data_IF_323025303733
#
_entry.id   IF_323025303733
#
_cell.length_a   1.000
_cell.length_b   1.000
_cell.length_c   1.000
_cell.angle_alpha   90.00
_cell.angle_beta   90.00
_cell.angle_gamma   90.00
#
_symmetry.space_group_name_H-M   'P 1'
#
loop_
_entity.id
_entity.type
_entity.pdbx_description
1 polymer ?
#
# COMPACT_ATOMS: atom_id res chain seq x y z
N UNK A 1 11.72 1.81 31.87
CA UNK A 1 11.87 2.53 30.40
C UNK A 1 10.23 1.34 29.83
N UNK A 2 9.11 1.95 29.41
CA UNK A 2 8.74 0.98 28.56
C UNK A 2 9.23 2.00 27.48
N UNK A 3 10.38 1.17 26.41
CA UNK A 3 10.47 2.11 25.39
C UNK A 3 9.45 2.07 24.40
N UNK A 4 9.96 2.90 23.60
CA UNK A 4 8.71 4.47 22.75
C UNK A 4 8.38 3.26 21.96
N UNK A 5 8.80 2.51 21.50
CA UNK A 5 9.17 1.18 20.72
C UNK A 5 7.83 0.10 20.87
N UNK A 6 7.63 -0.31 21.95
CA UNK A 6 6.06 -0.76 22.34
C UNK A 6 4.73 0.09 22.46
N UNK A 7 4.77 1.26 22.29
CA UNK A 7 3.61 2.13 23.09
C UNK A 7 2.81 2.06 21.61
N UNK A 8 3.71 2.24 20.90
CA UNK A 8 2.62 2.59 19.43
C UNK A 8 3.11 1.03 18.59
N UNK A 9 1.78 0.64 18.21
CA UNK A 9 2.50 -0.66 17.48
C UNK A 9 2.23 -0.40 15.90
N UNK A 10 2.97 -1.41 15.25
CA UNK A 10 3.01 -1.21 14.08
C UNK A 10 2.06 -2.07 13.34
N UNK A 11 1.94 -2.19 11.98
CA UNK A 11 0.93 -3.60 11.43
C UNK A 11 1.98 -5.11 11.68
N UNK A 12 2.95 -5.45 11.99
CA UNK A 12 3.75 -6.34 12.93
C UNK A 12 3.20 -6.91 14.02
N UNK A 13 2.52 -5.79 14.63
CA UNK A 13 1.75 -6.70 16.02
C UNK A 13 0.49 -6.67 15.84
N UNK A 14 -0.62 -7.91 16.09
CA UNK A 14 -1.76 -8.28 15.83
C UNK A 14 -2.68 -7.16 16.66
N UNK A 15 -4.08 -7.50 15.26
CA UNK A 15 -5.09 -6.42 16.10
C UNK A 15 -5.68 -7.00 17.19
N UNK A 16 -5.70 -5.93 18.10
CA UNK A 16 -6.14 -6.35 19.53
C UNK A 16 -5.17 -6.99 20.42
N UNK A 17 -4.12 -6.84 19.98
CA UNK A 17 -2.60 -7.78 20.76
C UNK A 17 -2.87 -7.27 22.36
N UNK A 18 -3.77 -6.11 22.70
CA UNK A 18 -3.71 -6.17 24.16
C UNK A 18 -5.17 -6.23 25.22
N UNK A 19 -5.75 -7.01 24.11
CA UNK A 19 -7.46 -7.60 24.91
C UNK A 19 -7.32 -8.14 26.17
N UNK A 20 -6.45 -9.32 26.09
CA UNK A 20 -6.23 -10.10 27.54
C UNK A 20 -5.32 -9.52 28.57
N UNK A 21 -4.60 -8.91 27.84
CA UNK A 21 -4.09 -8.20 29.06
C UNK A 21 -4.81 -6.63 29.95
N UNK A 22 -6.22 -6.45 29.28
CA UNK A 22 -6.79 -5.79 29.61
C UNK A 22 -8.22 -6.54 30.20
N UNK A 23 -8.27 -7.71 29.84
CA UNK A 23 -9.31 -8.47 30.25
C UNK A 23 -8.88 -8.47 31.57
N UNK A 24 -7.64 -9.39 32.15
CA UNK A 24 -6.47 -9.47 33.66
C UNK A 24 -6.73 -8.12 34.14
N UNK A 25 -6.71 -6.98 33.83
CA UNK A 25 -7.07 -5.96 35.17
C UNK A 25 -8.06 -5.61 35.04
N UNK A 26 -9.00 -5.62 34.46
CA UNK A 26 -10.50 -5.84 34.40
C UNK A 26 -11.46 -6.96 35.66
N UNK A 27 -10.65 -7.94 35.20
CA UNK A 27 -11.17 -8.71 36.47
C UNK A 27 -10.38 -8.73 37.63
N UNK A 28 -9.62 -7.96 38.11
CA UNK A 28 -9.08 -7.56 39.03
C UNK A 28 -9.16 -6.29 39.83
N UNK A 29 -10.32 -5.73 39.43
CA UNK A 29 -10.69 -4.28 40.12
C UNK A 29 -12.33 -4.11 39.01
N UNK A 30 -12.97 -3.20 40.56
CA UNK A 30 -14.00 -2.92 40.27
C UNK A 30 -14.76 -1.83 39.56
N UNK A 31 -13.94 -0.98 38.88
CA UNK A 31 -14.20 0.40 38.24
C UNK A 31 -14.07 -0.05 36.85
N UNK A 32 -14.79 1.21 35.97
CA UNK A 32 -14.73 0.63 34.59
C UNK A 32 -13.34 1.00 34.04
N UNK A 33 -13.35 -0.04 32.97
CA UNK A 33 -11.52 -0.16 32.03
C UNK A 33 -12.00 -0.20 30.84
N UNK A 34 -10.81 1.23 30.21
CA UNK A 34 -11.24 1.32 29.05
C UNK A 34 -9.67 0.62 28.12
N UNK A 35 -10.03 0.01 27.47
CA UNK A 35 -8.83 -0.78 26.84
C UNK A 35 -8.99 -0.20 25.05
N UNK A 36 -7.59 -0.12 25.11
CA UNK A 36 -6.54 -0.38 24.09
C UNK A 36 -5.89 -1.26 23.34
N UNK A 37 -5.59 -1.21 21.72
CA UNK A 37 -4.24 -2.06 21.43
C UNK A 37 -4.64 -2.21 20.54
N UNK A 38 -4.59 -1.78 19.05
CA UNK A 38 -4.54 -1.59 17.17
C UNK A 38 -6.28 -2.34 17.21
N UNK A 39 -7.35 -1.91 17.69
CA UNK A 39 -8.84 -2.01 17.74
C UNK A 39 -9.01 -0.98 16.92
N UNK A 40 -9.32 -2.19 15.65
CA UNK A 40 -9.65 -1.44 14.32
C UNK A 40 -10.33 -1.86 13.07
N UNK A 41 -11.00 -2.84 13.73
CA UNK A 41 -12.22 -3.43 13.43
C UNK A 41 -13.44 -3.32 13.98
N UNK A 42 -14.63 -3.11 13.84
CA UNK A 42 -15.86 -3.57 14.83
C UNK A 42 -16.04 -4.50 15.22
N UNK A 43 -15.85 -5.78 14.60
CA UNK A 43 -16.14 -6.81 15.24
C UNK A 43 -14.99 -7.36 16.08
N UNK A 44 -13.91 -7.04 16.18
CA UNK A 44 -12.64 -7.63 17.03
C UNK A 44 -13.45 -6.13 18.07
N UNK A 45 -13.62 -4.77 17.92
CA UNK A 45 -13.80 -4.19 19.32
C UNK A 45 -15.47 -4.30 20.05
N UNK A 46 -16.73 -5.31 19.32
CA UNK A 46 -17.84 -5.47 19.88
C UNK A 46 -17.50 -6.85 20.21
N UNK A 47 -16.38 -7.67 19.72
CA UNK A 47 -16.02 -9.24 21.01
C UNK A 47 -15.24 -8.45 22.24
N UNK A 48 -14.67 -7.79 22.25
CA UNK A 48 -13.89 -7.59 23.41
C UNK A 48 -15.16 -6.70 24.34
N UNK A 49 -15.97 -6.51 24.29
CA UNK A 49 -17.30 -5.60 25.04
C UNK A 49 -18.18 -6.75 25.61
N UNK A 50 -18.46 -8.07 24.23
CA UNK A 50 -19.52 -8.89 24.82
C UNK A 50 -18.37 -9.88 25.77
N UNK A 51 -17.20 -10.36 25.39
CA UNK A 51 -16.66 -11.14 26.46
C UNK A 51 -16.24 -10.58 27.76
N UNK A 52 -16.84 -9.02 28.30
CA UNK A 52 -16.29 -8.20 29.33
C UNK A 52 -15.04 -8.53 29.25
N UNK A 53 -13.69 -8.08 28.52
CA UNK A 53 -12.75 -7.77 28.40
C UNK A 53 -12.17 -6.50 28.70
N UNK A 54 -13.12 -5.50 28.26
CA UNK A 54 -13.16 -3.97 28.98
C UNK A 54 -14.93 -3.51 28.71
N UNK A 55 -14.93 -2.14 29.63
CA UNK A 55 -16.55 -1.80 29.76
C UNK A 55 -16.08 -0.73 28.45
N UNK A 56 -15.39 0.39 27.54
CA UNK A 56 -15.10 0.48 26.87
C UNK A 56 -13.89 0.71 26.12
N UNK A 57 -13.74 1.07 24.12
CA UNK A 57 -12.95 0.67 23.79
C UNK A 57 -12.38 1.90 23.66
N UNK A 58 -11.10 2.41 23.35
CA UNK A 58 -10.08 3.90 23.13
C UNK A 58 -9.72 3.61 21.60
N UNK A 59 -9.99 4.17 20.92
CA UNK A 59 -9.64 4.43 19.33
C UNK A 59 -8.47 5.31 19.13
N UNK A 60 -7.69 5.42 19.32
CA UNK A 60 -6.14 6.26 18.70
C UNK A 60 -6.53 6.49 17.07
N UNK A 61 -5.46 5.72 16.70
CA UNK A 61 -5.29 5.90 15.16
C UNK A 61 -6.72 5.56 14.23
N UNK A 62 -7.17 4.45 14.77
CA UNK A 62 -8.21 4.10 14.36
C UNK A 62 -9.49 5.66 14.11
N UNK A 63 -9.13 5.75 15.08
CA UNK A 63 -10.67 7.60 14.74
C UNK A 63 -9.60 8.84 14.30
N UNK A 64 -8.22 8.67 13.84
CA UNK A 64 -7.38 9.52 13.11
C UNK A 64 -7.76 8.81 11.65
N UNK A 65 -8.15 7.75 11.21
CA UNK A 65 -8.12 7.21 9.83
C UNK A 65 -9.82 7.51 9.35
N UNK A 66 -10.52 7.20 10.96
CA UNK A 66 -12.18 7.13 10.19
C UNK A 66 -13.09 7.94 11.67
N UNK A 67 -12.97 9.18 12.39
CA UNK A 67 -13.55 9.88 12.50
C UNK A 67 -15.09 9.00 13.28
N UNK A 68 -15.80 8.99 12.02
CA UNK A 68 -17.51 8.01 12.17
C UNK A 68 -17.25 6.93 12.18
N UNK A 69 -16.26 6.55 12.45
CA UNK A 69 -15.81 4.38 13.29
C UNK A 69 -16.82 3.93 13.94
N UNK A 70 -17.26 5.26 14.80
CA UNK A 70 -18.47 4.88 16.43
C UNK A 70 -20.03 4.30 15.21
N UNK A 71 -20.18 5.81 14.83
CA UNK A 71 -21.52 5.90 14.24
C UNK A 71 -21.37 4.82 12.79
N UNK A 72 -20.43 4.86 12.35
CA UNK A 72 -20.62 3.62 10.89
C UNK A 72 -20.91 2.09 11.73
N UNK A 73 -20.47 2.09 12.65
CA UNK A 73 -21.00 0.50 13.46
C UNK A 73 -22.11 0.53 13.82
N UNK A 74 -22.66 1.71 14.16
CA UNK A 74 -24.08 1.53 15.14
C UNK A 74 -25.09 1.32 13.97
N UNK A 75 -24.61 2.31 12.83
CA UNK A 75 -25.64 2.19 11.80
C UNK A 75 -25.36 0.74 10.94
N UNK A 76 -24.88 -0.24 11.10
CA UNK A 76 -24.27 -1.48 10.00
C UNK A 76 -23.36 -0.82 9.16
N UNK A 77 -23.04 0.42 8.58
CA UNK A 77 -22.35 0.78 7.53
C UNK A 77 -20.88 0.33 7.44
N UNK A 78 -20.81 -1.00 7.88
CA UNK A 78 -19.38 -1.75 8.28
C UNK A 78 -18.13 -1.52 7.18
N UNK A 79 -18.73 -1.68 5.43
CA UNK A 79 -17.96 -1.57 4.22
C UNK A 79 -17.71 -0.08 3.85
N UNK A 80 -18.11 0.76 4.88
CA UNK A 80 -18.06 2.04 4.60
C UNK A 80 -16.64 2.45 5.91
N UNK A 81 -16.18 1.47 6.75
CA UNK A 81 -15.23 2.34 7.57
C UNK A 81 -13.58 2.07 6.81
N UNK A 82 -13.13 2.84 7.21
CA UNK A 82 -11.34 3.22 6.62
C UNK A 82 -10.65 2.43 7.65
N UNK A 83 -10.27 1.41 7.80
CA UNK A 83 -9.68 0.75 8.58
C UNK A 83 -8.10 1.21 8.55
N UNK A 84 -7.41 1.52 9.85
CA UNK A 84 -6.58 1.57 10.07
C UNK A 84 -5.46 0.98 10.05
N UNK A 85 -4.65 0.98 8.80
CA UNK A 85 -3.32 -0.06 8.71
C UNK A 85 -1.99 -0.18 9.53
N UNK A 86 -2.06 0.17 10.74
CA UNK A 86 -0.69 0.23 11.23
C UNK A 86 0.35 0.97 10.54
N UNK A 87 0.33 1.33 9.37
CA UNK A 87 1.54 1.83 8.67
C UNK A 87 2.18 2.93 8.89
N UNK A 88 1.87 3.90 10.22
CA UNK A 88 2.84 5.00 10.56
C UNK A 88 3.13 6.25 9.90
N UNK A 89 2.54 6.29 8.68
CA UNK A 89 3.07 6.65 7.39
C UNK A 89 3.06 8.14 7.63
N UNK A 90 1.89 9.00 8.32
CA UNK A 90 1.43 9.89 8.22
C UNK A 90 0.98 10.43 10.09
N UNK A 91 0.44 9.73 10.69
CA UNK A 91 0.22 10.01 11.86
C UNK A 91 1.15 10.07 12.88
N UNK A 92 2.48 9.49 12.18
CA UNK A 92 3.39 9.51 13.62
C UNK A 92 5.02 10.63 13.08
N UNK A 93 5.14 9.64 11.48
CA UNK A 93 6.12 10.46 10.66
C UNK A 93 6.26 11.27 9.74
N UNK A 94 4.71 12.61 9.95
CA UNK A 94 5.22 13.94 9.35
C UNK A 94 5.61 14.54 10.35
N UNK A 95 6.61 14.98 10.80
CA UNK A 95 6.97 16.11 12.07
C UNK A 95 7.34 16.80 10.54
N UNK A 96 7.34 17.12 9.44
CA UNK A 96 7.04 18.52 8.31
C UNK A 96 5.82 18.46 8.44
N UNK A 97 5.28 19.38 8.40
CA UNK A 97 3.93 20.16 8.41
C UNK A 97 4.16 20.86 6.71
N UNK A 98 4.55 19.70 5.86
CA UNK A 98 4.88 19.83 4.16
C UNK A 98 3.68 21.07 3.78
N UNK A 99 2.21 20.59 4.56
CA UNK A 99 1.34 21.69 3.98
C UNK A 99 0.48 22.19 5.16
N UNK A 100 1.56 22.32 5.96
CA UNK A 100 0.75 23.21 7.33
C UNK A 100 -0.43 22.69 8.34
N UNK A 101 -0.87 21.27 7.78
CA UNK A 101 -1.64 20.57 8.90
C UNK A 101 -0.74 20.04 9.49
N UNK A 102 -1.13 19.35 11.39
CA UNK A 102 -0.78 18.52 11.66
C UNK A 102 -0.49 16.79 11.32
N UNK A 103 -1.28 16.17 12.30
CA UNK A 103 -1.60 14.55 12.14
C UNK A 103 -2.20 14.51 11.05
N UNK A 104 -2.23 13.59 10.53
CA UNK A 104 -2.84 13.42 9.22
C UNK A 104 -3.16 11.36 8.64
N UNK A 105 -3.40 10.90 8.10
CA UNK A 105 -3.60 9.97 7.71
C UNK A 105 -3.21 9.45 6.02
N UNK A 106 -2.23 8.00 6.03
CA UNK A 106 -2.30 7.66 4.76
C UNK A 106 -3.66 7.84 3.74
N UNK A 107 -4.45 6.93 4.42
CA UNK A 107 -5.42 6.38 3.25
C UNK A 107 -7.36 7.59 3.46
N UNK A 108 -6.64 8.48 4.78
CA UNK A 108 -7.73 9.21 4.63
C UNK A 108 -7.18 10.62 4.62
N UNK A 109 -7.22 11.37 3.74
CA UNK A 109 -6.61 12.45 3.05
C UNK A 109 -6.96 13.68 3.70
N UNK A 110 -8.52 13.39 4.08
CA UNK A 110 -9.24 14.58 5.58
C UNK A 110 -8.62 14.79 6.61
N UNK A 111 -8.19 13.53 6.98
CA UNK A 111 -7.59 14.00 8.84
C UNK A 111 -6.76 14.80 8.67
N UNK A 112 -6.76 16.10 9.52
CA UNK A 112 -6.86 16.68 9.86
C UNK A 112 -6.90 18.57 8.44
N UNK A 113 -7.64 18.20 8.37
CA UNK A 113 -8.23 19.05 6.79
C UNK A 113 -9.70 19.77 7.04
N UNK A 114 -10.29 18.85 7.62
CA UNK A 114 -11.59 18.87 8.04
C UNK A 114 -12.45 20.16 7.67
N UNK A 115 -11.88 21.09 8.18
CA UNK A 115 -12.34 22.55 8.36
C UNK A 115 -12.61 23.24 6.21
N UNK A 116 -11.05 22.90 6.13
CA UNK A 116 -10.77 23.30 4.30
C UNK A 116 -10.62 22.25 2.98
N UNK A 117 -10.79 21.12 3.66
CA UNK A 117 -11.27 20.01 2.30
C UNK A 117 -12.42 19.72 2.77
N UNK A 118 -13.71 20.26 1.70
CA UNK A 118 -15.04 19.49 1.96
C UNK A 118 -15.65 19.27 0.63
N UNK A 119 -16.14 17.95 0.54
CA UNK A 119 -17.00 17.58 -0.97
C UNK A 119 -17.67 18.31 -0.92
N UNK A 120 -18.16 19.57 -1.91
CA UNK A 120 -19.32 20.03 -2.19
C UNK A 120 -19.58 19.66 -3.85
N UNK A 121 -21.06 19.47 -3.33
CA UNK A 121 -21.68 19.05 -5.19
C UNK A 121 -21.40 20.07 -6.49
N UNK A 122 -20.92 19.66 -7.30
CA UNK A 122 -20.62 20.39 -8.44
C UNK A 122 -21.75 21.25 -9.38
N UNK A 123 -21.75 22.40 -9.72
CA UNK A 123 -22.41 23.27 -10.24
C UNK A 123 -22.91 22.54 -11.68
N UNK A 124 -22.22 21.80 -11.94
CA UNK A 124 -22.36 21.17 -13.22
C UNK A 124 -21.89 19.89 -13.69
N UNK A 125 -23.20 18.74 -13.67
CA UNK A 125 -22.18 17.37 -14.05
C UNK A 125 -21.59 16.93 -14.90
N UNK A 126 -20.41 16.33 -14.84
CA UNK A 126 -19.50 15.98 -16.23
C UNK A 126 -19.68 14.57 -16.32
N UNK A 127 -19.19 14.53 -17.39
CA UNK A 127 -18.72 13.09 -17.72
C UNK A 127 -17.01 12.70 -17.84
N UNK A 128 -16.40 12.07 -16.73
CA UNK A 128 -15.53 11.70 -16.16
C UNK A 128 -15.00 9.94 -16.24
N UNK A 129 -13.88 9.58 -17.66
CA UNK A 129 -13.12 8.73 -17.36
C UNK A 129 -12.22 8.69 -16.45
N UNK A 130 -11.64 7.80 -15.56
CA UNK A 130 -10.17 7.29 -14.72
C UNK A 130 -9.60 5.91 -15.08
N UNK A 131 -8.66 6.19 -15.43
CA UNK A 131 -8.01 5.30 -16.03
C UNK A 131 -7.13 3.86 -15.33
N UNK A 132 -7.82 3.41 -14.66
CA UNK A 132 -6.65 2.61 -13.36
C UNK A 132 -7.32 2.54 -12.24
N UNK A 133 -7.96 1.49 -11.89
CA UNK A 133 -8.82 0.79 -10.84
C UNK A 133 -8.01 0.76 -9.52
N UNK A 134 -6.41 1.31 -9.43
CA UNK A 134 -6.05 1.76 -7.95
C UNK A 134 -5.91 2.29 -7.05
N UNK A 135 -5.65 2.52 -6.07
CA UNK A 135 -5.55 3.52 -4.87
C UNK A 135 -6.15 4.83 -5.62
N UNK A 136 -5.45 5.65 -6.43
CA UNK A 136 -4.99 7.10 -7.02
C UNK A 136 -6.79 7.16 -7.92
N UNK A 137 -7.00 5.82 -8.82
CA UNK A 137 -7.80 6.12 -9.10
C UNK A 137 -9.01 5.93 -8.59
N UNK A 138 -9.07 4.68 -7.62
CA UNK A 138 -10.54 4.90 -6.40
C UNK A 138 -10.56 5.94 -5.49
N UNK A 139 -9.78 6.59 -5.43
CA UNK A 139 -9.60 7.81 -4.65
C UNK A 139 -10.78 9.35 -4.77
N UNK A 140 -9.89 8.85 -5.99
CA UNK A 140 -10.08 10.04 -7.12
C UNK A 140 -12.28 9.94 -7.86
N UNK A 141 -12.10 8.40 -8.01
CA UNK A 141 -13.81 8.10 -8.32
C UNK A 141 -14.82 8.46 -7.58
N UNK A 142 -14.56 7.93 -6.32
CA UNK A 142 -15.77 7.94 -5.39
C UNK A 142 -15.99 9.90 -4.90
N UNK A 143 -15.01 10.36 -4.41
CA UNK A 143 -15.31 12.11 -4.41
C UNK A 143 -15.86 12.63 -5.30
N UNK A 144 -15.52 11.94 -6.56
CA UNK A 144 -16.05 12.79 -7.62
C UNK A 144 -17.63 12.63 -8.15
N UNK A 145 -17.90 10.97 -7.87
CA UNK A 145 -19.24 10.38 -7.73
C UNK A 145 -20.05 11.29 -6.81
N UNK A 146 -19.16 11.71 -5.47
CA UNK A 146 -20.34 12.00 -4.21
C UNK A 146 -20.23 13.44 -4.62
N UNK A 147 -19.65 14.18 -5.69
CA UNK A 147 -19.70 15.26 -6.28
C UNK A 147 -20.77 15.33 -7.35
N UNK A 148 -21.28 14.85 -7.62
CA UNK A 148 -22.90 14.33 -8.83
C UNK A 148 -22.10 14.17 -9.84
N UNK A 149 -21.02 14.33 -10.06
CA UNK A 149 -20.49 13.79 -11.26
C UNK A 149 -20.78 12.31 -11.62
N UNK A 150 -20.78 12.06 -13.57
CA UNK A 150 -20.95 10.46 -14.34
C UNK A 150 -19.62 9.77 -14.37
N UNK A 151 -19.11 8.86 -13.22
CA UNK A 151 -17.76 8.72 -13.53
C UNK A 151 -17.38 7.12 -13.84
N UNK A 152 -16.84 6.86 -14.61
CA UNK A 152 -16.55 5.52 -15.45
C UNK A 152 -14.96 5.42 -14.89
N UNK A 153 -14.64 4.15 -13.99
CA UNK A 153 -13.65 3.93 -14.07
C UNK A 153 -13.26 2.51 -15.02
N UNK A 154 -11.72 2.68 -15.74
CA UNK A 154 -11.71 1.33 -16.73
C UNK A 154 -10.59 0.61 -15.85
N UNK A 155 -10.50 -0.56 -15.88
CA UNK A 155 -9.81 -1.29 -15.08
C UNK A 155 -9.37 -2.60 -15.95
N UNK A 156 -7.85 -2.60 -16.22
CA UNK A 156 -7.55 -3.98 -17.07
C UNK A 156 -7.81 -5.32 -16.39
N UNK A 157 -7.34 -5.23 -15.62
CA UNK A 157 -7.23 -6.44 -14.06
C UNK A 157 -8.80 -7.13 -14.40
N UNK A 158 -8.99 -8.21 -13.61
CA UNK A 158 -10.10 -8.29 -13.50
C UNK A 158 -10.59 -8.09 -11.86
N UNK A 159 -9.83 -7.22 -11.03
CA UNK A 159 -9.75 -7.03 -9.94
C UNK A 159 -9.00 -5.43 -9.86
N UNK A 160 -9.95 -4.43 -9.00
CA UNK A 160 -9.16 -3.59 -8.69
C UNK A 160 -7.98 -3.63 -7.48
N UNK A 161 -7.22 -2.36 -7.34
CA UNK A 161 -6.50 -2.26 -6.38
C UNK A 161 -4.89 -2.23 -7.16
N UNK A 162 -4.79 -2.49 -7.58
CA UNK A 162 -3.56 -2.52 -8.55
C UNK A 162 -2.35 -2.77 -7.78
N UNK A 163 -0.61 -2.25 -7.83
CA UNK A 163 0.03 -2.54 -7.30
C UNK A 163 -0.21 -2.42 -5.58
N UNK A 164 -1.21 -1.84 -4.86
CA UNK A 164 -1.53 -1.53 -3.44
C UNK A 164 -2.06 -2.86 -2.77
N UNK A 165 -2.94 -4.07 -4.04
CA UNK A 165 -3.19 -5.35 -3.69
C UNK A 165 -1.71 -5.86 -3.23
N UNK A 166 -1.29 -6.00 -4.78
CA UNK A 166 0.50 -6.82 -4.01
C UNK A 166 1.04 -6.11 -2.83
N UNK A 167 1.02 -4.86 -2.67
CA UNK A 167 1.35 -4.51 -1.24
C UNK A 167 1.03 -5.08 0.29
N UNK A 168 -0.06 -5.59 -0.31
CA UNK A 168 -0.92 -6.20 1.28
C UNK A 168 -0.82 -7.33 1.06
N UNK A 169 0.10 -8.44 0.46
CA UNK A 169 0.65 -9.76 0.24
C UNK A 169 1.81 -9.73 1.36
N UNK A 170 3.08 -9.10 1.57
CA UNK A 170 3.55 -9.41 2.68
C UNK A 170 3.28 -9.71 4.45
N UNK A 171 3.42 -10.06 4.73
CA UNK A 171 3.78 -10.19 6.22
C UNK A 171 3.04 -8.96 6.88
N UNK A 172 1.95 -9.73 7.83
CA UNK A 172 0.86 -8.70 8.29
C UNK A 172 0.80 -6.87 7.89
N UNK A 173 0.45 -7.26 6.71
CA UNK A 173 0.04 -6.14 6.04
C UNK A 173 -1.69 -6.09 5.25
N UNK A 174 -2.47 -7.34 5.39
CA UNK A 174 -3.38 -7.57 4.98
C UNK A 174 -4.83 -6.76 5.20
N UNK A 175 -4.35 -5.94 6.29
CA UNK A 175 -5.25 -4.60 6.57
C UNK A 175 -5.36 -3.94 4.87
N UNK A 176 -4.27 -3.78 4.31
CA UNK A 176 -4.22 -2.84 3.30
C UNK A 176 -5.25 -3.14 1.84
N UNK A 177 -5.55 -4.54 1.65
CA UNK A 177 -6.62 -4.58 1.31
C UNK A 177 -7.92 -4.16 1.55
N UNK A 178 -8.42 -4.33 3.09
CA UNK A 178 -9.23 -3.12 3.18
C UNK A 178 -9.64 -2.10 2.51
N UNK A 179 -8.78 -1.02 2.68
CA UNK A 179 -9.02 -0.16 1.87
C UNK A 179 -9.26 0.24 0.65
N UNK A 180 -9.06 -0.62 -0.32
CA UNK A 180 -9.46 -1.09 -1.81
C UNK A 180 -10.98 -1.52 -1.43
N UNK A 181 -11.51 -2.28 -0.75
CA UNK A 181 -12.65 -2.83 -0.72
C UNK A 181 -13.86 -1.48 -0.24
N UNK A 182 -12.91 -0.88 1.28
CA UNK A 182 -13.62 0.53 1.58
C UNK A 182 -14.03 2.11 0.12
N UNK A 183 -12.76 1.98 -0.59
CA UNK A 183 -12.99 2.37 -1.89
C UNK A 183 -14.26 2.29 -2.68
N UNK A 184 -14.00 0.92 -3.13
CA UNK A 184 -15.15 0.25 -3.98
C UNK A 184 -16.42 0.58 -3.23
N UNK A 185 -16.58 0.27 -2.11
CA UNK A 185 -18.06 0.57 -1.76
C UNK A 185 -18.50 2.17 -1.55
N UNK A 186 -17.66 3.13 -1.40
CA UNK A 186 -17.99 4.02 -1.67
C UNK A 186 -17.83 4.32 -3.37
N UNK A 187 -17.55 3.91 -3.82
CA UNK A 187 -17.50 3.76 -5.76
C UNK A 187 -18.82 3.52 -5.78
N UNK A 188 -19.36 2.56 -4.94
CA UNK A 188 -20.81 1.73 -5.59
C UNK A 188 -21.65 2.99 -4.99
N UNK A 189 -21.84 3.29 -3.46
CA UNK A 189 -22.39 4.39 -2.96
C UNK A 189 -23.19 5.60 -3.99
N UNK A 190 -22.18 5.99 -4.66
CA UNK A 190 -21.93 6.90 -5.46
C UNK A 190 -21.85 7.10 -6.76
N UNK A 191 -22.91 5.75 -7.20
CA UNK A 191 -22.86 5.79 -8.81
C UNK A 191 -21.70 5.50 -9.46
N UNK A 192 -20.84 5.34 -8.99
CA UNK A 192 -19.44 5.49 -10.16
C UNK A 192 -19.29 3.29 -10.87
N UNK A 193 -19.61 3.91 -11.50
CA UNK A 193 -19.18 2.53 -13.13
C UNK A 193 -18.03 2.02 -12.86
N UNK A 194 -17.47 1.39 -12.45
CA UNK A 194 -16.05 0.03 -12.59
C UNK A 194 -16.39 -0.93 -13.57
N UNK A 195 -15.53 -0.40 -14.83
CA UNK A 195 -15.54 -1.63 -15.76
C UNK A 195 -13.94 -2.14 -15.59
N UNK A 196 -13.94 -4.31 -15.17
CA UNK A 196 -12.89 -4.84 -15.18
C UNK A 196 -13.00 -5.35 -16.87
N UNK A 197 -11.15 -5.88 -16.53
CA UNK A 197 -10.88 -6.48 -17.82
C UNK A 197 -10.87 -5.70 -18.89
N UNK A 198 -11.22 -4.38 -19.19
CA UNK A 198 -11.22 -3.95 -20.00
C UNK A 198 -10.20 -2.68 -19.84
N UNK A 199 -9.29 -2.69 -21.06
CA UNK A 199 -8.12 -2.01 -20.72
C UNK A 199 -8.66 -0.40 -21.66
N UNK A 200 -8.30 0.74 -21.49
CA UNK A 200 -8.39 1.92 -22.01
C UNK A 200 -7.83 2.42 -23.04
N UNK A 201 -8.14 2.37 -24.25
CA UNK A 201 -7.79 2.65 -25.41
C UNK A 201 -8.14 4.43 -25.96
N UNK A 202 -7.19 5.12 -26.78
CA UNK A 202 -7.44 6.10 -27.45
C UNK A 202 -8.52 6.49 -27.75
N UNK A 203 -8.89 5.31 -29.00
CA UNK A 203 -9.86 4.90 -29.58
C UNK A 203 -11.18 5.02 -28.95
N UNK A 204 -11.10 4.14 -27.59
CA UNK A 204 -12.34 3.76 -26.87
C UNK A 204 -12.67 5.44 -25.80
N UNK A 205 -11.78 5.86 -25.56
CA UNK A 205 -11.85 7.34 -25.13
C UNK A 205 -12.69 7.96 -25.37
N UNK A 206 -12.03 8.36 -27.19
CA UNK A 206 -12.47 9.37 -28.17
C UNK A 206 -13.82 9.52 -28.30
N UNK A 207 -14.23 8.40 -28.78
CA UNK A 207 -15.43 7.51 -28.92
C UNK A 207 -17.10 7.98 -28.18
N UNK A 208 -16.14 7.85 -26.52
CA UNK A 208 -17.21 8.16 -25.71
C UNK A 208 -17.62 9.57 -24.98
N UNK A 209 -16.80 10.59 -25.92
CA UNK A 209 -16.79 12.01 -25.39
C UNK A 209 -16.57 12.15 -23.99
N UNK A 210 -16.10 11.82 -23.39
CA UNK A 210 -15.58 12.60 -22.04
C UNK A 210 -15.31 13.56 -21.26
N UNK A 211 -15.91 14.62 -20.90
CA UNK A 211 -15.26 15.93 -20.29
C UNK A 211 -14.00 15.96 -20.02
N UNK A 212 -13.77 15.23 -19.28
CA UNK A 212 -12.18 15.03 -18.29
C UNK A 212 -11.97 13.70 -18.56
N UNK A 213 -10.51 13.63 -18.66
CA UNK A 213 -9.85 12.15 -18.19
C UNK A 213 -9.00 12.24 -17.07
N UNK A 214 -9.11 11.38 -16.61
CA UNK A 214 -7.90 10.94 -15.47
C UNK A 214 -7.01 9.67 -15.05
N UNK A 215 -5.71 10.05 -16.14
CA UNK A 215 -5.10 8.40 -15.83
C UNK A 215 -4.16 8.41 -14.37
N UNK A 216 -4.66 6.94 -14.28
CA UNK A 216 -4.20 6.68 -12.85
C UNK A 216 -3.87 5.57 -13.11
N UNK A 217 -2.66 4.92 -14.36
CA UNK A 217 -1.71 3.64 -14.63
C UNK A 217 -0.92 2.94 -13.51
N UNK A 218 -0.48 3.95 -12.97
CA UNK A 218 0.57 3.23 -11.72
C UNK A 218 1.84 3.19 -12.09
N UNK A 219 2.50 2.31 -12.20
CA UNK A 219 3.89 2.46 -12.54
C UNK A 219 4.42 0.76 -12.92
N UNK A 220 5.25 0.83 -13.65
CA UNK A 220 6.02 -0.59 -13.91
C UNK A 220 7.41 -0.84 -13.12
N UNK A 221 7.84 -2.09 -13.18
CA UNK A 221 8.95 -2.35 -12.53
C UNK A 221 9.67 -1.81 -13.64
N UNK A 222 10.92 -1.58 -13.14
CA UNK A 222 12.25 -0.83 -13.71
C UNK A 222 13.13 -2.46 -14.20
N UNK A 223 13.05 -2.68 -15.43
CA UNK A 223 13.69 -4.15 -15.94
C UNK A 223 14.78 -3.16 -16.37
N UNK A 224 16.39 -3.25 -15.52
CA UNK A 224 17.47 -2.41 -15.52
C UNK A 224 18.23 -3.52 -17.34
N UNK A 225 19.34 -2.55 -18.01
CA UNK A 225 19.77 -3.36 -18.92
C UNK A 225 20.55 -4.36 -18.31
N UNK A 226 21.05 -5.15 -17.84
CA UNK A 226 21.79 -6.32 -16.97
C UNK A 226 22.09 -7.20 -18.08
N UNK A 227 23.43 -7.59 -18.67
CA UNK A 227 23.31 -9.14 -19.27
C UNK A 227 23.05 -10.23 -17.98
N UNK A 228 21.69 -10.71 -18.93
CA UNK A 228 21.67 -12.18 -18.43
C UNK A 228 20.03 -11.97 -17.24
N UNK A 229 19.74 -11.01 -17.52
CA UNK A 229 18.27 -10.73 -16.67
C UNK A 229 17.32 -11.31 -17.47
N UNK A 230 17.10 -11.98 -19.23
CA UNK A 230 16.24 -12.35 -19.56
C UNK A 230 16.27 -14.26 -19.46
N UNK A 231 17.36 -14.35 -18.57
CA UNK A 231 17.38 -16.07 -18.03
C UNK A 231 16.25 -16.76 -17.77
N UNK A 232 15.96 -17.76 -17.65
CA UNK A 232 14.45 -18.51 -17.39
C UNK A 232 14.01 -18.60 -16.15
N UNK A 233 15.33 -18.62 -14.90
CA UNK A 233 15.53 -18.31 -13.47
C UNK A 233 15.48 -17.18 -12.76
N UNK A 234 14.81 -15.78 -13.48
CA UNK A 234 14.81 -14.43 -13.01
C UNK A 234 13.24 -14.42 -13.22
N UNK A 235 12.70 -13.73 -12.38
CA UNK A 235 10.96 -13.12 -11.75
C UNK A 235 11.27 -12.17 -11.38
N UNK A 236 10.24 -11.42 -11.62
CA UNK A 236 9.66 -9.97 -11.23
C UNK A 236 9.52 -10.35 -9.67
N UNK A 237 9.25 -9.26 -8.77
CA UNK A 237 8.81 -9.19 -7.63
C UNK A 237 7.12 -9.52 -7.38
N UNK A 238 7.22 -8.55 -8.54
CA UNK A 238 5.47 -8.82 -8.85
C UNK A 238 4.93 -10.09 -8.89
N UNK A 239 5.76 -11.14 -9.61
CA UNK A 239 5.02 -12.35 -10.00
C UNK A 239 4.92 -13.09 -8.52
N UNK A 240 6.19 -13.07 -7.67
CA UNK A 240 6.26 -13.27 -6.14
C UNK A 240 4.75 -12.75 -5.94
N UNK A 241 4.78 -11.29 -5.73
CA UNK A 241 3.64 -10.90 -4.69
C UNK A 241 1.98 -11.15 -5.39
N UNK A 242 1.83 -11.88 -6.58
CA UNK A 242 0.47 -12.06 -7.11
C UNK A 242 0.69 -13.71 -6.95
N UNK A 243 1.52 -14.42 -6.56
CA UNK A 243 1.55 -15.65 -6.59
C UNK A 243 1.86 -16.71 -8.28
N UNK A 244 2.14 -15.65 -8.67
CA UNK A 244 1.79 -16.41 -9.97
C UNK A 244 3.61 -17.51 -10.28
N UNK A 245 4.52 -16.85 -9.38
CA UNK A 245 5.68 -17.70 -8.64
C UNK A 245 5.98 -17.53 -7.70
N UNK A 246 5.79 -19.18 -6.83
CA UNK A 246 6.23 -19.74 -5.67
C UNK A 246 7.27 -20.40 -5.55
N UNK A 247 8.22 -20.25 -4.40
CA UNK A 247 9.36 -21.22 -3.99
C UNK A 247 9.24 -21.93 -3.30
N UNK A 248 9.49 -23.12 -2.84
CA UNK A 248 9.91 -23.69 -1.64
C UNK A 248 11.34 -24.73 -1.52
N UNK A 249 11.79 -24.90 -0.38
CA UNK A 249 12.98 -25.23 -0.16
C UNK A 249 14.36 -24.90 -1.15
N UNK A 250 14.53 -23.67 -1.73
CA UNK A 250 15.11 -22.82 -3.11
C UNK A 250 16.27 -21.93 -2.47
N UNK A 251 16.95 -21.61 -2.83
CA UNK A 251 17.95 -20.70 -2.88
C UNK A 251 17.54 -19.34 -3.52
N UNK A 252 16.90 -18.39 -3.01
CA UNK A 252 16.49 -17.56 -3.78
C UNK A 252 17.56 -15.95 -3.56
N UNK A 253 18.01 -15.46 -4.36
CA UNK A 253 18.43 -14.30 -5.04
C UNK A 253 17.78 -13.38 -5.40
N UNK A 254 17.33 -12.51 -4.25
CA UNK A 254 16.54 -10.74 -4.27
C UNK A 254 17.48 -9.51 -4.90
N UNK A 255 17.39 -8.91 -5.76
CA UNK A 255 18.25 -7.88 -6.26
C UNK A 255 17.57 -6.81 -6.46
N UNK A 256 17.57 -5.54 -4.77
CA UNK A 256 17.22 -4.75 -4.59
C UNK A 256 16.96 -4.79 -3.21
N UNK A 257 17.69 -3.76 -2.48
CA UNK A 257 16.82 -3.88 -0.96
C UNK A 257 16.30 -2.95 -0.43
N UNK A 258 15.21 -2.10 -1.38
CA UNK A 258 13.62 -1.48 -1.70
C UNK A 258 13.04 -2.04 -0.92
N UNK A 259 12.13 -0.91 -0.34
CA UNK A 259 11.16 -2.05 0.78
C UNK A 259 10.50 -3.02 -0.10
N UNK A 260 10.13 -2.85 -1.74
CA UNK A 260 9.58 -4.08 -2.05
C UNK A 260 10.94 -5.36 -1.61
N UNK A 261 11.46 -4.81 -2.94
CA UNK A 261 12.82 -6.30 -2.56
C UNK A 261 12.48 -6.56 -1.52
N UNK A 262 12.91 -6.15 0.16
CA UNK A 262 13.01 -6.72 1.26
C UNK A 262 11.82 -7.45 2.03
N UNK A 263 10.63 -6.69 1.16
CA UNK A 263 9.26 -7.22 2.09
C UNK A 263 9.18 -8.80 1.31
N UNK A 264 9.67 -8.47 -0.06
CA UNK A 264 9.35 -9.62 -1.00
C UNK A 264 10.38 -10.77 -0.93
N UNK A 265 11.29 -10.60 -0.13
CA UNK A 265 12.51 -12.03 0.62
C UNK A 265 12.00 -12.21 1.64
N UNK A 266 10.91 -11.25 2.67
CA UNK A 266 10.31 -11.68 3.88
C UNK A 266 9.50 -12.80 3.33
N UNK A 267 8.57 -12.57 2.33
CA UNK A 267 7.84 -13.12 2.05
C UNK A 267 8.31 -14.89 1.52
N UNK A 268 9.08 -14.72 0.59
CA UNK A 268 10.40 -16.00 0.29
C UNK A 268 10.43 -17.00 1.18
N UNK A 269 11.45 -16.15 2.69
CA UNK A 269 11.82 -16.75 3.21
C UNK A 269 10.61 -17.30 4.68
N UNK A 270 9.70 -17.42 4.82
CA UNK A 270 8.26 -17.51 5.31
C UNK A 270 8.22 -18.91 4.34
N UNK A 271 8.47 -19.10 3.45
CA UNK A 271 7.93 -20.23 2.70
C UNK A 271 8.80 -21.40 2.80
N UNK A 272 10.16 -20.99 3.86
CA UNK A 272 11.25 -21.99 4.52
C UNK A 272 12.52 -21.39 2.97
N UNK A 273 12.46 -20.86 2.34
CA UNK A 273 13.65 -20.61 1.64
C UNK A 273 14.44 -20.21 1.69
N UNK A 274 15.90 -20.13 1.70
CA UNK A 274 16.96 -19.22 1.93
C UNK A 274 17.25 -18.29 0.82
N UNK A 275 17.28 -17.27 1.35
CA UNK A 275 17.41 -16.17 0.87
C UNK A 275 18.30 -14.97 0.96
N UNK A 276 18.65 -14.68 0.07
CA UNK A 276 20.04 -13.62 0.54
C UNK A 276 19.43 -12.14 -0.99
N UNK A 277 19.66 -10.86 0.28
CA UNK A 277 19.27 -9.73 -0.87
C UNK A 277 20.58 -9.26 -1.10
N UNK A 278 20.23 -8.60 -2.05
CA UNK A 278 21.95 -7.83 -2.95
C UNK A 278 21.36 -5.95 -3.19
N UNK A 279 21.90 -5.01 -2.86
CA UNK A 279 21.67 -4.15 -3.31
C UNK A 279 23.19 -3.15 -3.38
N UNK A 280 23.10 -1.77 -3.94
CA UNK A 280 24.28 -0.82 -4.25
C UNK A 280 24.35 -0.23 -3.05
N UNK A 281 22.70 -0.08 -2.26
CA UNK A 281 22.84 1.19 -1.21
C UNK A 281 23.27 0.78 -0.48
N UNK A 282 23.95 1.65 0.68
CA UNK A 282 24.37 1.27 1.74
C UNK A 282 23.52 1.20 3.23
N UNK A 283 21.78 1.15 2.85
CA UNK A 283 20.54 0.54 4.00
C UNK A 283 19.85 -0.44 3.01
N UNK A 284 18.77 -1.11 3.82
CA UNK A 284 17.73 -2.07 3.47
C UNK A 284 16.75 -0.90 4.17
N UNK A 285 15.36 -0.70 2.82
CA UNK A 285 14.43 -0.25 2.96
C UNK A 285 14.04 1.26 3.67
N UNK A 286 15.21 2.36 2.98
CA UNK A 286 15.23 3.32 3.36
C UNK A 286 14.12 4.29 3.23
N UNK A 287 13.52 3.99 2.76
CA UNK A 287 11.94 4.92 2.83
C UNK A 287 11.07 4.79 3.48
N UNK A 288 11.18 3.40 3.91
CA UNK A 288 9.98 2.88 5.19
C UNK A 288 10.14 3.67 6.17
N UNK A 289 8.82 4.00 7.11
CA UNK A 289 8.36 4.56 8.41
C UNK A 289 9.68 3.84 9.25
N UNK A 290 10.29 4.50 10.18
CA UNK A 290 11.15 4.28 11.47
C UNK A 290 10.97 2.96 11.79
N UNK A 291 9.79 2.57 12.14
CA UNK A 291 9.04 1.70 13.30
C UNK A 291 8.88 0.72 12.42
N UNK A 292 7.70 0.17 11.31
CA UNK A 292 7.44 -1.04 10.40
C UNK A 292 9.12 -0.95 9.91
N UNK A 293 10.12 -0.25 9.47
CA UNK A 293 11.15 -0.89 9.01
C UNK A 293 12.21 -1.58 10.08
N UNK A 294 12.09 -1.24 10.84
CA UNK A 294 12.62 -1.82 12.00
C UNK A 294 12.21 -3.18 12.41
N UNK A 295 11.13 -3.55 12.52
CA UNK A 295 9.99 -4.68 12.86
C UNK A 295 10.33 -5.39 11.61
N UNK A 296 10.60 -5.09 10.81
CA UNK A 296 10.36 -5.73 9.01
C UNK A 296 12.26 -6.13 8.87
N UNK A 297 13.28 -5.05 9.40
CA UNK A 297 14.50 -5.85 9.80
C UNK A 297 14.56 -6.54 10.49
N UNK A 298 14.66 -6.42 11.58
CA UNK A 298 14.34 -7.62 12.72
C UNK A 298 13.61 -8.81 12.92
N UNK A 299 12.25 -9.37 11.42
CA UNK A 299 12.25 -10.18 11.28
C UNK A 299 12.58 -11.08 9.85
N UNK A 300 13.36 -9.96 9.03
CA UNK A 300 14.18 -11.00 8.49
C UNK A 300 15.20 -11.24 8.77
N UNK A 301 16.02 -11.03 9.87
CA UNK A 301 17.32 -11.23 10.77
C UNK A 301 16.75 -12.55 11.67
N UNK A 302 15.71 -13.18 11.79
CA UNK A 302 14.95 -14.23 12.79
C UNK A 302 14.90 -15.25 11.67
N UNK A 303 14.28 -15.14 10.18
CA UNK A 303 13.98 -15.82 9.05
C UNK A 303 15.80 -16.56 8.28
N UNK A 304 17.06 -15.60 9.17
CA UNK A 304 18.28 -16.01 8.64
C UNK A 304 18.72 -15.74 7.02
N UNK A 305 17.46 -14.34 6.69
CA UNK A 305 17.25 -13.53 5.74
C UNK A 305 18.89 -12.92 5.16
N UNK A 306 20.00 -13.35 4.67
CA UNK A 306 21.26 -12.48 4.46
C UNK A 306 21.28 -10.97 3.24
N UNK A 307 21.49 -9.69 4.06
CA UNK A 307 21.55 -8.33 3.09
C UNK A 307 23.27 -8.19 3.47
N UNK A 308 23.32 -8.08 1.69
CA UNK A 308 24.21 -7.85 0.96
C UNK A 308 24.33 -6.10 0.36
N UNK A 309 24.67 -5.17 1.32
CA UNK A 309 24.74 -3.74 0.73
C UNK A 309 25.87 -3.31 0.39
N UNK A 310 26.00 -2.24 -0.59
CA UNK A 310 27.17 -1.67 -1.36
C UNK A 310 27.67 -2.42 -2.37
N UNK A 311 26.43 -3.36 -2.66
CA UNK A 311 27.16 -4.21 -3.27
C UNK A 311 26.56 -4.17 -4.87
N UNK A 312 26.94 -3.37 -6.07
CA UNK A 312 26.61 -3.08 -7.62
C UNK A 312 26.25 -4.23 -8.13
N UNK A 313 24.82 -4.49 -8.64
CA UNK A 313 25.25 -6.04 -9.59
C UNK A 313 25.54 -5.80 -10.91
N UNK A 314 26.74 -6.38 -11.51
CA UNK A 314 26.96 -6.04 -12.83
C UNK A 314 26.89 -7.08 -14.14
N UNK A 315 26.29 -8.06 -13.84
CA UNK A 315 26.03 -9.30 -14.61
C UNK A 315 25.27 -10.46 -13.95
N UNK A 316 24.02 -10.64 -14.41
CA UNK A 316 23.24 -12.50 -14.00
C UNK A 316 23.85 -13.70 -14.77
N UNK A 317 24.41 -14.26 -14.00
CA UNK A 317 24.69 -15.88 -14.47
C UNK A 317 23.42 -16.72 -14.13
N UNK A 318 23.49 -17.97 -14.85
CA UNK A 318 22.82 -18.96 -14.85
C UNK A 318 22.14 -19.65 -13.03
N UNK A 319 22.84 -19.39 -12.41
CA UNK A 319 22.87 -19.57 -10.65
C UNK A 319 23.13 -18.10 -10.23
N UNK A 320 23.48 -17.03 -10.53
CA UNK A 320 23.60 -16.40 -9.22
C UNK A 320 24.29 -15.02 -10.26
N UNK A 321 25.23 -14.13 -9.51
CA UNK A 321 25.82 -12.66 -10.07
C UNK A 321 27.36 -12.50 -9.99
N UNK A 322 27.67 -11.60 -11.11
CA UNK A 322 28.77 -11.05 -11.00
C UNK A 322 28.54 -9.87 -10.42
N UNK A 323 28.74 -9.37 -8.78
CA UNK A 323 28.60 -7.42 -8.69
C UNK A 323 30.09 -6.97 -8.02
N UNK A 324 29.79 -5.99 -7.78
CA UNK A 324 30.88 -4.64 -7.42
C UNK A 324 31.16 -4.61 -5.97
N UNK A 325 31.59 -4.33 -4.90
CA UNK A 325 31.62 -4.08 -3.93
C UNK A 325 33.40 -3.59 -3.62
N UNK A 326 33.30 -2.61 -2.69
CA UNK A 326 34.95 -2.10 -2.68
C UNK A 326 35.88 -1.84 -3.72
N UNK A 327 35.36 -1.95 -5.05
CA UNK A 327 35.60 -1.64 -6.00
C UNK A 327 36.68 -3.01 -6.82
N UNK A 328 35.83 -3.63 -6.19
CA UNK A 328 36.69 -5.51 -6.96
C UNK A 328 35.14 -5.93 -7.19
N UNK A 329 35.20 -6.44 -8.02
CA UNK A 329 34.25 -7.70 -8.68
C UNK A 329 34.56 -8.94 -7.89
N UNK A 330 32.82 -9.39 -7.92
CA UNK A 330 33.15 -10.58 -6.65
C UNK A 330 31.98 -11.15 -7.45
N UNK A 331 31.72 -12.93 -7.41
CA UNK A 331 30.50 -13.32 -7.75
C UNK A 331 30.33 -14.18 -6.66
N UNK A 332 28.51 -14.33 -7.08
CA UNK A 332 27.69 -15.22 -5.63
C UNK A 332 27.25 -16.07 -6.50
N UNK A 333 27.43 -17.42 -6.13
CA UNK A 333 26.67 -18.98 -7.08
C UNK A 333 25.63 -19.45 -6.18
N UNK A 334 25.56 -20.40 -6.88
CA UNK A 334 24.45 -21.73 -5.94
C UNK A 334 23.02 -21.27 -5.71
N UNK A 335 22.15 -20.29 -6.42
CA UNK A 335 20.90 -19.54 -6.26
C UNK A 335 20.23 -20.79 -7.34
N UNK A 336 18.64 -20.96 -6.76
CA UNK A 336 18.22 -21.79 -7.98
C UNK A 336 17.12 -20.85 -9.07
N UNK A 337 16.64 -19.31 -8.05
CA UNK A 337 16.04 -18.06 -8.20
C UNK A 337 16.74 -16.79 -8.33
N UNK A 338 16.33 -15.83 -9.24
CA UNK A 338 16.65 -14.69 -9.52
C UNK A 338 15.65 -13.76 -8.94
N UNK A 339 15.43 -12.63 -8.05
CA UNK A 339 14.24 -11.96 -7.79
C UNK A 339 14.26 -10.68 -8.39
N UNK A 340 14.00 -9.81 -8.81
CA UNK A 340 14.72 -8.33 -9.33
C UNK A 340 13.32 -7.71 -8.55
N UNK A 341 13.80 -6.50 -7.95
CA UNK A 341 13.19 -5.87 -7.18
C UNK A 341 14.08 -4.00 -7.59
N UNK A 342 14.45 -3.39 -8.50
CA UNK A 342 15.08 -2.69 -8.97
C UNK A 342 13.94 -1.22 -9.07
N UNK A 343 12.74 -1.45 -8.61
CA UNK A 343 11.59 -0.11 -8.09
C UNK A 343 10.88 -0.46 -9.46
N UNK A 344 10.40 0.96 -9.47
CA UNK A 344 9.38 1.03 -10.50
C UNK A 344 9.55 2.40 -11.01
N UNK A 345 9.00 2.73 -12.47
CA UNK A 345 9.20 3.77 -13.52
C UNK A 345 7.47 4.51 -13.45
N UNK A 346 7.13 5.59 -14.12
CA UNK A 346 5.80 5.85 -14.19
C UNK A 346 5.19 4.87 -15.62
N UNK A 347 3.91 4.67 -15.80
CA UNK A 347 3.40 4.07 -16.62
C UNK A 347 2.93 4.95 -17.38
N UNK A 348 3.22 6.04 -17.84
CA UNK A 348 2.64 6.94 -18.57
C UNK A 348 2.02 6.81 -20.48
N UNK A 349 2.55 5.88 -20.75
CA UNK A 349 2.42 6.02 -22.23
C UNK A 349 1.13 6.03 -22.97
N UNK A 350 -0.01 5.83 -22.60
CA UNK A 350 -1.25 5.87 -22.47
C UNK A 350 -1.82 7.40 -22.39
N UNK A 351 -1.03 8.01 -21.73
CA UNK A 351 -1.01 9.76 -21.39
C UNK A 351 -0.23 10.78 -22.68
N UNK A 352 0.62 10.27 -22.87
CA UNK A 352 1.65 10.49 -24.22
C UNK A 352 0.67 10.26 -25.48
N UNK A 353 -0.26 9.31 -25.39
CA UNK A 353 -0.98 8.95 -26.71
C UNK A 353 -2.45 9.64 -26.77
N UNK A 354 -3.32 9.92 -24.97
CA UNK A 354 -4.20 10.70 -25.56
C UNK A 354 -4.03 12.17 -24.77
N UNK A 355 -2.96 13.02 -24.53
CA UNK A 355 -3.05 14.40 -24.24
C UNK A 355 -3.52 15.10 -24.88
N UNK A 356 -3.19 14.97 -25.88
CA UNK A 356 -4.25 16.35 -27.03
C UNK A 356 -5.83 15.88 -27.26
N UNK A 357 -6.50 14.78 -26.54
CA UNK A 357 -7.89 14.73 -26.27
C UNK A 357 -8.95 15.69 -25.78
N UNK A 358 -8.21 16.96 -24.69
CA UNK A 358 -8.40 17.84 -24.29
C UNK A 358 -8.10 17.50 -22.68
N UNK A 359 -8.98 17.62 -21.49
CA UNK A 359 -8.97 17.67 -20.58
C UNK A 359 -8.12 16.51 -19.78
N UNK A 360 -7.59 16.34 -19.80
CA UNK A 360 -6.43 15.14 -19.24
C UNK A 360 -5.36 15.29 -18.54
N UNK A 361 -5.98 14.70 -17.16
CA UNK A 361 -4.70 14.43 -15.92
C UNK A 361 -4.09 13.46 -15.73
N UNK A 362 -2.94 13.39 -14.99
CA UNK A 362 -1.81 12.20 -14.74
C UNK A 362 -2.13 12.43 -12.66
N UNK A 363 -2.34 11.24 -12.56
CA UNK A 363 -2.24 11.46 -10.91
C UNK A 363 -1.57 10.15 -10.59
N UNK A 364 -1.00 9.91 -9.22
CA UNK A 364 -0.58 9.02 -8.59
C UNK A 364 0.92 8.72 -9.20
N UNK A 365 1.51 6.89 -9.31
CA UNK A 365 2.97 6.92 -9.64
C UNK A 365 2.76 7.02 -11.33
N UNK A 366 1.67 6.84 -11.90
CA UNK A 366 1.23 7.52 -13.20
C UNK A 366 2.06 8.64 -13.74
N UNK A 367 2.40 9.48 -13.03
CA UNK A 367 3.04 10.85 -12.96
C UNK A 367 4.26 10.64 -12.01
N UNK A 368 4.85 10.21 -11.38
CA UNK A 368 6.00 9.85 -10.58
C UNK A 368 5.72 8.97 -10.00
N UNK A 369 6.17 7.78 -9.91
CA UNK A 369 6.45 6.92 -8.66
C UNK A 369 6.88 7.30 -7.42
N UNK A 370 6.30 6.10 -6.85
CA UNK A 370 6.14 7.16 -4.73
C UNK A 370 5.73 6.41 -4.11
N UNK A 371 4.78 6.24 -3.35
CA UNK A 371 3.93 5.54 -1.90
C UNK A 371 2.94 5.88 -2.29
N UNK A 372 1.67 4.75 -2.41
CA UNK A 372 0.08 5.41 -1.64
C UNK A 372 -0.05 6.46 -0.93
N UNK A 373 0.46 6.97 0.10
CA UNK A 373 0.45 8.53 0.97
C UNK A 373 -0.03 9.05 -0.64
N UNK A 374 1.76 9.44 -1.20
CA UNK A 374 1.42 10.67 -2.34
C UNK A 374 0.07 10.23 -3.30
N UNK A 375 0.03 8.79 -4.11
CA UNK A 375 -0.78 8.88 -4.77
C UNK A 375 -2.21 8.96 -4.18
N UNK A 376 -2.71 8.32 -3.26
CA UNK A 376 -4.16 9.17 -2.72
C UNK A 376 -4.47 10.90 -2.41
N UNK A 377 -3.20 11.30 -1.96
CA UNK A 377 -3.63 12.53 -1.98
C UNK A 377 -3.46 14.10 -3.23
N UNK A 378 -2.90 13.05 -4.03
CA UNK A 378 -2.65 13.74 -5.44
C UNK A 378 -4.08 13.36 -5.79
N UNK A 379 -4.64 12.45 -5.78
CA UNK A 379 -6.11 11.91 -6.54
C UNK A 379 -7.34 12.97 -5.66
N UNK A 380 -6.95 13.21 -3.92
CA UNK A 380 -7.52 13.86 -3.52
C UNK A 380 -7.95 15.39 -3.69
N UNK A 381 -6.76 15.84 -3.84
CA UNK A 381 -6.37 17.24 -4.36
C UNK A 381 -7.21 17.45 -5.50
N UNK A 382 -6.76 16.62 -6.91
CA UNK A 382 -7.20 17.23 -7.89
C UNK A 382 -8.77 16.56 -7.64
N UNK A 383 -9.74 15.55 -7.35
CA UNK A 383 -11.37 15.69 -7.07
C UNK A 383 -11.76 16.42 -6.24
N UNK A 384 -10.97 17.47 -5.74
CA UNK A 384 -11.56 18.14 -4.50
C UNK A 384 -11.81 19.60 -5.58
#
# INVERSE_FOLDING_TARGET
HISYGTAIQSYYVKNGFNIDNVKKVKDAINIPVIGVGRINDATLALSAIKRKAMDFVALGRQSICDPHFPNKVKNGQINEILTCTGCMQRCLYTTSFEDGFGTSCMINPFSGKENVWKIEKAKQAKKIAIIGGGPAGLQAAWILGKKGHQVTVYEKEATAGGQYRLASVPVMKQDLAKTISTYLAFCQKYNVTVKYQTTATKELLATENFDEIIVATGSLPVIPGISGIDNSNVYKANDILSFKQVFKNQKVLVLGAGLVGVETAELIGEYGNQVTVVDMLDKAAPLAPKRPRQNLLEHVKQLGINILLNSKVLKINSDGIVYQQDGNEKTLTGFDAIVLAFGSKPNDELYQDIKDLGNVYVIGDALKAGDAKKAIYEATKLAL
#
